data_IF_007408267081
#
_entry.id   IF_007408267081
#
_cell.length_a   1.000
_cell.length_b   1.000
_cell.length_c   1.000
_cell.angle_alpha   90.00
_cell.angle_beta   90.00
_cell.angle_gamma   90.00
#
_symmetry.space_group_name_H-M   'P 1'
#
loop_
_entity.id
_entity.type
_entity.pdbx_description
1 polymer ?
#
# COMPACT_ATOMS: atom_id res chain seq x y z
N UNK A 1 -5.57 -4.24 38.35
CA UNK A 1 -4.83 -5.55 38.50
C UNK A 1 -4.86 -5.96 36.76
N UNK A 2 -4.15 -5.50 35.98
CA UNK A 2 -3.97 -5.75 34.34
C UNK A 2 -2.94 -6.69 34.14
N UNK A 3 -3.51 -8.15 34.00
CA UNK A 3 -2.70 -9.22 33.94
C UNK A 3 -1.35 -9.36 32.66
N UNK A 4 -0.21 -8.98 32.69
CA UNK A 4 0.74 -8.56 32.03
C UNK A 4 0.46 -9.95 30.89
N UNK A 5 0.19 -10.00 29.91
CA UNK A 5 -0.01 -11.30 28.91
C UNK A 5 1.28 -10.73 28.16
N UNK A 6 2.36 -12.33 28.61
CA UNK A 6 3.67 -12.72 27.97
C UNK A 6 4.94 -12.29 28.70
N UNK A 7 5.72 -13.69 28.71
CA UNK A 7 7.04 -13.66 29.03
C UNK A 7 7.81 -14.28 28.14
N UNK A 8 7.19 -13.97 26.90
CA UNK A 8 8.43 -13.94 25.60
C UNK A 8 9.17 -12.60 25.54
N UNK A 9 10.49 -12.45 26.12
CA UNK A 9 10.87 -11.24 25.94
C UNK A 9 11.16 -10.55 24.32
N UNK A 10 10.79 -9.19 24.19
CA UNK A 10 10.76 -8.44 23.11
C UNK A 10 12.59 -8.84 22.23
N UNK A 11 12.01 -9.05 21.07
CA UNK A 11 13.10 -8.83 20.49
C UNK A 11 14.26 -7.26 20.24
N UNK A 12 15.43 -7.50 20.07
CA UNK A 12 16.28 -6.56 20.07
C UNK A 12 16.87 -6.63 18.89
N UNK A 13 16.11 -5.77 18.40
CA UNK A 13 16.99 -4.98 16.46
C UNK A 13 18.16 -5.07 16.48
N UNK A 14 19.11 -6.64 15.64
CA UNK A 14 20.61 -5.78 15.39
C UNK A 14 20.77 -4.70 14.72
N UNK A 15 22.13 -4.01 14.43
CA UNK A 15 22.50 -3.23 13.86
C UNK A 15 22.03 -3.76 12.36
N UNK A 16 22.06 -4.85 11.70
CA UNK A 16 21.62 -4.87 10.52
C UNK A 16 20.54 -5.10 9.93
N UNK A 17 19.68 -5.74 11.09
CA UNK A 17 17.96 -5.86 10.88
C UNK A 17 17.49 -4.06 10.82
N UNK A 18 17.80 -3.33 11.82
CA UNK A 18 17.47 -2.31 12.02
C UNK A 18 17.92 -1.11 10.00
N UNK A 19 19.14 -1.18 9.22
CA UNK A 19 19.42 -1.36 8.07
C UNK A 19 18.60 -1.89 7.22
N UNK A 20 18.37 -3.42 7.41
CA UNK A 20 16.59 -3.74 6.41
C UNK A 20 15.61 -3.22 6.76
N UNK A 21 15.29 -2.78 8.08
CA UNK A 21 14.17 -2.29 8.13
C UNK A 21 13.99 -0.76 7.37
N UNK A 22 14.72 -0.07 8.16
CA UNK A 22 15.03 1.65 7.25
C UNK A 22 15.21 1.59 5.50
N UNK A 23 15.80 0.38 4.98
CA UNK A 23 15.85 0.15 3.76
C UNK A 23 14.32 -0.26 2.66
N UNK A 24 13.86 -0.85 3.36
CA UNK A 24 12.31 -1.29 3.05
C UNK A 24 11.48 -0.08 3.25
N UNK A 25 11.43 0.61 4.40
CA UNK A 25 10.55 1.96 4.70
C UNK A 25 10.59 2.75 3.47
N UNK A 26 11.89 3.04 3.33
CA UNK A 26 12.22 4.05 2.02
C UNK A 26 11.77 3.71 0.70
N UNK A 27 11.17 2.31 0.22
CA UNK A 27 10.90 1.87 -0.81
C UNK A 27 9.60 1.94 -0.87
N UNK A 28 8.91 3.24 -0.54
CA UNK A 28 7.60 3.55 -1.32
C UNK A 28 7.55 4.63 -2.67
N UNK A 29 6.54 4.84 -2.97
CA UNK A 29 6.52 4.79 -4.76
C UNK A 29 6.76 6.64 -4.52
N UNK A 30 7.67 6.97 -5.25
CA UNK A 30 8.60 8.30 -5.49
C UNK A 30 7.15 9.56 -5.44
N UNK A 31 6.26 8.86 -6.22
CA UNK A 31 4.93 9.85 -6.46
C UNK A 31 4.19 10.46 -5.25
N UNK A 32 4.47 9.05 -3.91
CA UNK A 32 3.80 10.09 -3.00
C UNK A 32 4.69 10.89 -2.34
N UNK A 33 4.12 12.04 -1.82
CA UNK A 33 4.76 12.69 -1.30
C UNK A 33 6.07 12.88 -0.41
N UNK A 34 7.06 13.20 -0.97
CA UNK A 34 8.15 13.06 -0.15
C UNK A 34 8.26 13.61 1.17
N UNK A 35 9.22 13.18 2.24
CA UNK A 35 9.18 13.75 3.23
C UNK A 35 8.34 14.21 3.88
N UNK A 36 6.99 13.18 3.99
CA UNK A 36 5.65 13.13 5.03
C UNK A 36 6.06 12.37 6.38
N UNK A 37 7.15 11.45 6.43
CA UNK A 37 6.67 10.72 7.48
C UNK A 37 8.51 10.67 7.64
N UNK A 38 8.50 10.43 9.27
CA UNK A 38 9.75 10.04 9.94
C UNK A 38 10.16 8.43 10.47
N UNK A 39 10.93 8.01 10.80
CA UNK A 39 11.54 6.87 11.74
C UNK A 39 12.17 6.62 12.37
N UNK A 40 11.97 6.02 13.86
CA UNK A 40 12.59 5.84 14.64
C UNK A 40 12.48 4.49 14.96
N UNK A 41 13.86 3.74 15.31
CA UNK A 41 14.18 2.38 15.36
C UNK A 41 14.95 2.46 16.52
N UNK A 42 13.89 1.60 17.80
CA UNK A 42 14.65 1.70 19.14
C UNK A 42 15.14 0.33 18.87
N UNK A 43 14.97 -0.30 20.44
CA UNK A 43 15.85 -1.30 20.76
C UNK A 43 14.91 -2.54 20.21
N UNK A 44 13.23 -2.87 20.38
CA UNK A 44 12.29 -3.62 20.78
C UNK A 44 11.20 -3.23 19.57
N UNK A 45 11.16 -2.09 19.13
CA UNK A 45 10.01 -1.05 18.63
C UNK A 45 10.32 -0.46 17.35
N UNK A 46 9.59 0.08 16.36
CA UNK A 46 9.72 0.97 15.62
C UNK A 46 8.69 1.64 15.20
N UNK A 47 8.66 3.37 15.13
CA UNK A 47 7.70 3.87 15.47
C UNK A 47 8.18 4.70 14.14
N UNK A 48 6.63 4.85 13.69
CA UNK A 48 6.39 5.66 12.55
C UNK A 48 5.19 6.82 12.60
N UNK A 49 6.05 8.17 12.41
CA UNK A 49 5.12 9.80 12.68
C UNK A 49 4.85 10.03 10.83
N UNK A 50 4.19 10.97 11.59
CA UNK A 50 3.56 11.86 10.11
C UNK A 50 4.61 13.11 10.63
N UNK A 51 4.80 13.56 9.29
CA UNK A 51 5.68 15.02 9.50
C UNK A 51 4.52 16.14 8.96
N UNK A 52 4.43 16.50 10.10
CA UNK A 52 2.85 17.50 10.31
C UNK A 52 3.35 18.83 9.55
N UNK A 53 4.66 19.79 9.76
CA UNK A 53 5.74 20.73 9.06
C UNK A 53 5.51 21.19 7.68
N UNK A 54 5.48 19.53 6.50
CA UNK A 54 5.87 19.49 5.30
C UNK A 54 5.27 20.69 4.26
N UNK A 55 5.91 20.99 3.19
CA UNK A 55 4.98 21.75 2.44
C UNK A 55 4.31 22.00 1.38
N UNK A 56 3.76 20.50 1.83
CA UNK A 56 2.06 19.85 1.27
C UNK A 56 1.08 20.34 1.57
N UNK A 57 1.12 21.03 3.17
CA UNK A 57 -0.22 21.20 3.94
C UNK A 57 -1.39 22.04 3.16
N UNK A 58 -0.91 22.81 2.42
CA UNK A 58 -1.97 23.39 1.25
C UNK A 58 -2.36 22.41 0.56
N UNK A 59 -2.17 20.99 -0.17
CA UNK A 59 -2.40 19.96 -0.87
C UNK A 59 -3.18 19.13 -0.14
N UNK A 60 -2.22 19.20 0.96
CA UNK A 60 -3.25 17.44 2.17
C UNK A 60 -3.66 18.51 3.30
N UNK A 61 -4.54 19.00 3.48
CA UNK A 61 -5.17 19.75 4.49
C UNK A 61 -5.88 18.93 5.38
N UNK A 62 -6.40 17.64 5.29
CA UNK A 62 -6.87 16.70 6.36
C UNK A 62 -5.83 14.95 6.42
N UNK A 63 -4.48 15.29 6.09
CA UNK A 63 -3.50 14.61 6.27
C UNK A 63 -3.99 13.17 5.49
N UNK A 64 -4.66 13.23 4.55
CA UNK A 64 -5.12 11.89 4.13
C UNK A 64 -3.97 11.00 3.64
N UNK A 65 -3.52 12.13 2.76
CA UNK A 65 -2.62 12.06 1.51
C UNK A 65 -1.16 11.10 2.48
N UNK A 66 -0.93 11.80 3.88
CA UNK A 66 0.51 11.46 4.26
C UNK A 66 -0.10 10.31 4.76
N UNK A 67 -1.05 10.29 5.62
CA UNK A 67 -1.57 8.54 6.42
C UNK A 67 -1.58 7.82 5.09
N UNK A 68 -2.26 7.86 4.20
CA UNK A 68 -1.96 6.58 3.43
C UNK A 68 -0.45 6.41 2.53
N UNK A 69 0.52 7.64 2.68
CA UNK A 69 1.86 7.14 2.53
C UNK A 69 2.26 6.45 3.54
N UNK A 70 2.00 6.72 4.87
CA UNK A 70 2.73 6.14 6.03
C UNK A 70 2.05 4.47 5.80
N UNK A 71 0.98 4.53 5.68
CA UNK A 71 0.40 3.05 5.61
C UNK A 71 1.12 2.26 4.63
N UNK A 72 1.70 2.29 3.51
CA UNK A 72 2.60 1.81 2.69
C UNK A 72 3.83 1.64 2.98
N UNK A 73 4.31 2.51 3.86
CA UNK A 73 5.46 2.56 4.83
C UNK A 73 5.35 1.19 5.50
N UNK A 74 4.14 1.01 6.99
CA UNK A 74 3.64 0.19 7.75
C UNK A 74 4.15 -1.24 6.24
N UNK A 75 3.06 -1.61 5.22
CA UNK A 75 3.32 -2.30 4.77
C UNK A 75 4.86 -2.90 4.37
N UNK A 76 5.15 -2.13 4.04
CA UNK A 76 6.61 -2.48 3.76
C UNK A 76 7.79 -2.78 5.07
N UNK A 77 7.07 -2.60 5.97
CA UNK A 77 8.05 -2.91 7.35
C UNK A 77 7.19 -3.96 7.33
N UNK A 78 6.01 -4.49 7.48
CA UNK A 78 6.12 -5.80 7.55
C UNK A 78 6.38 -6.82 6.45
N UNK A 79 6.50 -6.53 5.91
CA UNK A 79 7.28 -7.37 4.65
C UNK A 79 8.98 -8.01 5.14
N UNK A 80 9.41 -6.49 5.72
CA UNK A 80 10.73 -7.08 6.03
C UNK A 80 10.63 -7.48 7.48
N UNK A 81 10.04 -7.11 8.68
CA UNK A 81 9.51 -8.22 9.97
C UNK A 81 9.74 -9.50 9.34
N UNK A 82 8.52 -9.84 8.45
CA UNK A 82 8.83 -11.64 7.95
C UNK A 82 9.75 -11.92 7.60
N UNK A 83 10.42 -11.37 6.99
CA UNK A 83 11.42 -11.86 6.26
C UNK A 83 12.57 -12.41 7.36
N UNK A 84 12.78 -11.54 8.29
CA UNK A 84 13.87 -11.35 9.44
C UNK A 84 13.19 -12.34 10.26
N UNK A 85 12.28 -13.48 9.91
CA UNK A 85 11.59 -14.23 10.96
C UNK A 85 10.82 -14.31 12.11
N UNK A 86 10.29 -12.81 12.11
CA UNK A 86 9.05 -12.60 12.83
C UNK A 86 7.88 -11.92 12.34
N UNK A 87 6.89 -12.44 13.30
CA UNK A 87 5.49 -12.26 12.90
C UNK A 87 5.47 -10.29 13.44
N UNK A 88 4.67 -9.62 12.72
CA UNK A 88 5.01 -8.63 13.54
C UNK A 88 3.51 -8.24 14.04
N UNK A 89 3.57 -6.93 15.42
CA UNK A 89 2.49 -6.83 15.52
C UNK A 89 2.91 -5.07 15.07
N UNK A 90 1.24 -4.91 14.15
CA UNK A 90 1.49 -3.37 14.29
C UNK A 90 0.16 -2.66 14.91
N UNK A 91 0.59 -1.65 15.98
CA UNK A 91 -0.19 -0.53 16.76
C UNK A 91 -0.70 0.29 15.40
N UNK A 92 -2.09 0.68 15.59
CA UNK A 92 -2.11 2.03 14.51
C UNK A 92 -2.95 2.85 15.47
N UNK A 93 -3.54 3.02 17.01
CA UNK A 93 -3.74 3.56 17.83
C UNK A 93 -2.84 4.96 17.77
N UNK A 94 -3.61 5.89 18.09
CA UNK A 94 -3.29 7.14 18.44
C UNK A 94 -3.07 7.27 19.98
N UNK A 95 -1.98 7.53 20.42
CA UNK A 95 -1.57 8.06 21.71
C UNK A 95 -1.52 9.76 21.81
N UNK A 96 -2.24 9.66 23.33
CA UNK A 96 -2.34 11.19 23.37
C UNK A 96 -1.41 12.19 23.92
N UNK A 97 -0.22 11.59 23.85
CA UNK A 97 0.87 12.33 24.38
C UNK A 97 1.94 11.97 22.92
N UNK A 98 1.47 11.66 21.78
CA UNK A 98 2.49 11.46 20.42
C UNK A 98 1.13 11.45 19.17
N UNK A 99 0.41 12.43 19.29
CA UNK A 99 -0.60 12.54 18.35
C UNK A 99 0.39 12.78 16.73
N UNK A 100 1.38 12.71 16.34
CA UNK A 100 1.95 12.63 15.35
C UNK A 100 2.14 11.19 14.56
N UNK A 101 2.50 10.12 15.98
CA UNK A 101 2.53 8.97 15.88
C UNK A 101 1.31 8.42 15.00
N UNK A 102 1.99 7.72 13.68
CA UNK A 102 1.06 6.70 12.91
C UNK A 102 0.86 5.34 13.50
N UNK A 103 1.97 4.98 13.56
CA UNK A 103 2.36 3.07 14.06
C UNK A 103 2.94 2.95 14.87
N UNK A 104 3.37 1.77 15.54
CA UNK A 104 4.15 1.26 15.97
C UNK A 104 4.33 -0.31 15.90
N UNK A 105 5.32 -0.56 15.59
CA UNK A 105 5.31 -1.88 14.66
C UNK A 105 6.74 -2.42 16.35
N UNK A 106 5.77 -4.36 16.76
CA UNK A 106 6.69 -4.57 17.50
C UNK A 106 6.90 -6.19 16.69
N UNK A 107 7.77 -7.38 17.33
CA UNK A 107 7.42 -8.55 17.03
C UNK A 107 6.54 -9.06 17.79
N UNK A 108 5.87 -10.46 17.30
CA UNK A 108 5.04 -11.00 18.33
C UNK A 108 5.31 -12.07 18.77
N UNK A 109 6.52 -12.83 17.70
CA UNK A 109 6.67 -14.23 18.14
C UNK A 109 7.77 -14.47 16.90
N UNK A 110 8.58 -15.64 16.97
CA UNK A 110 9.13 -15.96 15.84
C UNK A 110 8.23 -16.63 14.96
N UNK A 111 8.41 -16.52 13.64
CA UNK A 111 7.90 -17.45 12.49
C UNK A 111 9.41 -17.91 11.23
N UNK A 112 9.05 -19.17 10.94
CA UNK A 112 10.30 -19.21 9.86
C UNK A 112 9.14 -18.70 8.86
N UNK A 113 9.94 -17.38 7.81
CA UNK A 113 9.74 -17.41 6.68
C UNK A 113 9.38 -18.12 5.89
N UNK A 114 8.17 -17.79 4.96
CA UNK A 114 7.79 -18.57 3.87
C UNK A 114 7.91 -18.26 2.16
N UNK A 115 7.93 -18.83 1.11
CA UNK A 115 8.22 -18.53 0.12
C UNK A 115 7.32 -17.17 -0.12
N UNK A 116 6.06 -17.21 0.15
CA UNK A 116 5.35 -16.18 -0.23
C UNK A 116 6.05 -14.67 0.52
N UNK A 117 6.48 -14.96 1.49
CA UNK A 117 7.79 -13.40 2.47
C UNK A 117 8.68 -13.39 1.49
N UNK A 118 9.49 -13.92 1.32
CA UNK A 118 10.17 -13.96 0.15
C UNK A 118 10.35 -12.97 -1.30
N UNK A 119 9.23 -13.55 -1.83
CA UNK A 119 8.44 -13.19 -3.19
C UNK A 119 8.20 -11.71 -2.55
N UNK A 120 7.57 -11.27 -1.64
CA UNK A 120 6.64 -10.00 -1.11
C UNK A 120 7.78 -9.28 -0.82
N UNK A 121 8.48 -9.29 -0.27
CA UNK A 121 9.80 -8.47 0.15
C UNK A 121 11.07 -8.53 -1.17
N UNK A 122 11.02 -9.18 -1.81
CA UNK A 122 11.48 -9.08 -2.99
C UNK A 122 10.94 -8.41 -3.81
N UNK A 123 9.79 -8.28 -3.95
CA UNK A 123 8.93 -7.02 -4.97
C UNK A 123 9.22 -5.36 -4.27
N UNK A 124 9.54 -5.66 -3.36
CA UNK A 124 10.06 -4.25 -2.21
C UNK A 124 10.89 -3.22 -3.07
N UNK A 125 11.95 -3.58 -3.40
CA UNK A 125 12.82 -3.36 -4.83
C UNK A 125 12.76 -3.12 -6.09
N UNK A 126 11.34 -3.76 -6.35
CA UNK A 126 10.84 -3.94 -7.79
C UNK A 126 10.99 -5.17 -8.16
N UNK A 127 11.73 -6.23 -7.73
CA UNK A 127 11.93 -7.44 -7.94
C UNK A 127 10.90 -8.11 -8.59
N UNK A 128 10.70 -8.71 -9.81
CA UNK A 128 10.02 -10.17 -10.12
C UNK A 128 10.07 -11.50 -9.47
N UNK A 129 9.22 -12.04 -9.03
CA UNK A 129 9.56 -13.35 -8.41
C UNK A 129 8.70 -14.62 -9.00
N UNK A 130 7.36 -14.12 -9.70
CA UNK A 130 6.10 -14.64 -10.35
C UNK A 130 6.12 -14.73 -11.94
N UNK A 131 5.59 -16.31 -12.55
CA UNK A 131 5.43 -15.54 -14.06
C UNK A 131 4.23 -14.33 -14.26
N UNK A 132 4.48 -13.93 -15.16
CA UNK A 132 3.56 -12.85 -15.64
C UNK A 132 1.92 -13.88 -15.66
N UNK A 133 0.63 -13.56 -14.92
CA UNK A 133 -0.55 -14.03 -15.27
C UNK A 133 -0.91 -14.29 -16.79
N UNK A 134 -1.55 -15.31 -16.87
CA UNK A 134 -2.36 -15.54 -18.00
C UNK A 134 -3.42 -14.34 -18.54
N UNK A 135 -4.32 -13.85 -17.80
CA UNK A 135 -4.81 -12.84 -17.84
C UNK A 135 -4.84 -11.96 -16.54
N UNK A 136 -4.53 -10.40 -16.92
CA UNK A 136 -4.42 -9.46 -15.72
C UNK A 136 -6.25 -9.06 -14.91
N UNK A 137 -7.34 -9.59 -15.57
CA UNK A 137 -8.19 -9.24 -15.35
C UNK A 137 -8.60 -10.37 -14.29
N UNK A 138 -8.68 -12.03 -14.80
CA UNK A 138 -8.50 -12.63 -14.14
C UNK A 138 -7.80 -12.81 -12.89
N UNK A 139 -6.80 -12.44 -12.63
CA UNK A 139 -5.71 -12.45 -11.96
C UNK A 139 -6.37 -11.15 -10.62
N UNK A 140 -6.94 -10.22 -11.40
CA UNK A 140 -7.38 -8.95 -10.84
C UNK A 140 -8.20 -9.35 -9.59
N UNK A 141 -8.92 -9.82 -10.22
CA UNK A 141 -10.36 -10.51 -9.66
C UNK A 141 -9.83 -11.43 -7.84
N UNK A 142 -8.58 -12.27 -8.41
CA UNK A 142 -8.18 -12.99 -7.06
C UNK A 142 -7.79 -11.85 -6.23
N UNK A 143 -6.96 -10.94 -6.70
CA UNK A 143 -6.12 -10.32 -5.67
C UNK A 143 -6.85 -9.39 -5.42
N UNK A 144 -7.97 -8.84 -5.61
CA UNK A 144 -9.09 -7.50 -4.97
C UNK A 144 -9.58 -8.49 -3.98
N UNK A 145 -10.20 -9.68 -3.89
CA UNK A 145 -10.93 -10.44 -2.82
C UNK A 145 -9.63 -10.42 -2.01
N UNK A 146 -8.14 -11.00 -2.21
CA UNK A 146 -7.39 -11.40 -1.29
C UNK A 146 -7.19 -10.23 -0.63
N UNK A 147 -7.21 -8.88 -0.82
CA UNK A 147 -6.74 -7.72 -0.28
C UNK A 147 -7.65 -6.98 0.16
N UNK A 148 -8.57 -7.41 0.73
CA UNK A 148 -9.54 -6.49 1.50
C UNK A 148 -8.72 -6.96 2.94
N UNK A 149 -8.75 -5.88 3.96
CA UNK A 149 -8.64 -5.70 4.96
C UNK A 149 -9.56 -4.98 6.28
N UNK A 150 -9.57 -5.30 7.16
CA UNK A 150 -10.74 -4.60 8.43
C UNK A 150 -10.84 -2.95 8.26
N UNK A 151 -11.87 -2.65 7.71
CA UNK A 151 -12.23 -1.38 7.58
C UNK A 151 -12.50 -1.11 5.86
N UNK A 152 -11.50 -2.00 5.54
CA UNK A 152 -10.64 -1.62 4.17
C UNK A 152 -11.25 -2.22 2.70
N UNK A 153 -12.30 -1.98 1.89
CA UNK A 153 -12.97 -2.46 0.52
C UNK A 153 -11.62 -2.43 -0.76
N UNK A 154 -11.54 -3.36 -1.57
CA UNK A 154 -10.95 -3.54 -2.66
C UNK A 154 -11.77 -3.66 -3.74
N UNK A 155 -12.49 -3.12 -4.64
CA UNK A 155 -13.07 -3.33 -5.77
C UNK A 155 -12.36 -3.60 -7.29
N UNK A 156 -12.57 -4.49 -8.10
CA UNK A 156 -11.84 -4.06 -9.02
C UNK A 156 -12.77 -3.46 -10.41
N UNK A 157 -12.14 -2.45 -10.82
CA UNK A 157 -13.30 -1.45 -11.84
C UNK A 157 -12.88 -1.78 -13.15
N UNK A 158 -13.72 -1.74 -14.26
CA UNK A 158 -13.44 -2.04 -15.67
C UNK A 158 -13.51 -0.81 -16.46
N UNK A 159 -12.57 -1.03 -17.40
CA UNK A 159 -12.37 0.06 -18.15
C UNK A 159 -13.69 1.09 -18.14
N UNK A 160 -14.87 1.00 -18.37
CA UNK A 160 -16.09 1.68 -18.63
C UNK A 160 -16.18 2.54 -16.99
N UNK A 161 -15.93 1.61 -16.16
CA UNK A 161 -16.02 1.88 -14.94
C UNK A 161 -15.46 3.79 -14.50
N UNK A 162 -13.86 3.49 -14.90
CA UNK A 162 -12.75 4.59 -15.08
C UNK A 162 -13.29 5.56 -15.81
N UNK A 163 -13.46 5.23 -16.65
CA UNK A 163 -14.20 6.90 -17.87
C UNK A 163 -14.90 7.28 -17.39
N UNK A 164 -16.26 6.68 -16.17
CA UNK A 164 -17.18 7.86 -15.51
C UNK A 164 -16.57 8.21 -14.70
N UNK A 165 -15.08 8.10 -13.91
CA UNK A 165 -14.83 8.86 -13.14
C UNK A 165 -13.90 10.29 -13.05
N UNK A 166 -14.99 11.64 -12.72
CA UNK A 166 -14.69 12.96 -12.81
C UNK A 166 -12.64 12.99 -12.86
N UNK A 167 -12.54 13.78 -13.42
CA UNK A 167 -10.62 13.76 -13.14
C UNK A 167 -9.70 12.49 -13.24
N UNK A 168 -10.19 11.61 -13.04
CA UNK A 168 -9.53 10.44 -12.38
C UNK A 168 -9.43 9.77 -13.96
N UNK A 169 -10.22 9.54 -14.47
CA UNK A 169 -10.22 8.66 -16.15
C UNK A 169 -9.10 9.63 -17.22
N UNK A 170 -9.02 10.80 -17.19
CA UNK A 170 -8.26 11.26 -18.52
C UNK A 170 -7.20 10.93 -17.79
N UNK A 171 -6.48 10.82 -16.86
CA UNK A 171 -5.22 10.86 -16.00
C UNK A 171 -4.73 9.28 -16.08
N UNK A 172 -5.73 8.65 -15.92
CA UNK A 172 -5.42 6.75 -15.91
C UNK A 172 -5.63 6.22 -17.39
N UNK A 173 -6.42 6.82 -18.20
CA UNK A 173 -6.84 6.24 -19.80
C UNK A 173 -5.85 6.95 -20.56
N UNK A 174 -5.32 8.36 -20.22
CA UNK A 174 -3.77 8.87 -21.03
C UNK A 174 -2.73 7.91 -20.96
N UNK A 175 -2.57 7.00 -19.89
CA UNK A 175 -1.33 6.05 -19.67
C UNK A 175 -1.98 4.74 -20.20
N UNK A 176 -2.87 4.04 -19.99
CA UNK A 176 -3.25 2.94 -20.54
C UNK A 176 -3.36 2.75 -22.10
N UNK A 177 -2.84 2.44 -22.71
CA UNK A 177 -2.65 2.46 -24.34
C UNK A 177 -3.54 1.29 -24.34
N UNK A 178 -4.54 0.98 -25.47
CA UNK A 178 -5.39 0.70 -26.20
C UNK A 178 -5.19 -0.84 -26.14
N UNK A 179 -4.20 -1.17 -26.44
CA UNK A 179 -3.48 -2.28 -26.97
C UNK A 179 -3.14 -3.14 -25.71
N UNK A 180 -3.18 -2.70 -24.23
CA UNK A 180 -2.58 -3.21 -23.42
C UNK A 180 -3.56 -3.59 -22.13
N UNK A 181 -3.62 -5.39 -22.15
CA UNK A 181 -4.69 -5.25 -20.80
C UNK A 181 -4.12 -4.45 -19.71
N UNK A 182 -5.46 -4.52 -19.38
CA UNK A 182 -5.22 -3.66 -17.84
C UNK A 182 -6.24 -3.76 -17.27
N UNK A 183 -6.00 -3.70 -15.64
CA UNK A 183 -7.54 -3.42 -14.54
C UNK A 183 -6.88 -2.17 -13.72
N UNK A 184 -8.09 -1.69 -13.17
CA UNK A 184 -8.15 -0.97 -11.86
C UNK A 184 -8.82 -1.12 -10.58
N UNK A 185 -8.11 -1.26 -9.33
CA UNK A 185 -8.85 -1.17 -8.17
C UNK A 185 -9.32 0.03 -7.80
N UNK A 186 -10.22 -0.17 -7.22
CA UNK A 186 -11.00 1.03 -5.92
C UNK A 186 -10.44 0.37 -4.61
N UNK A 187 -9.69 1.66 -4.16
CA UNK A 187 -9.60 1.33 -2.73
C UNK A 187 -10.35 1.97 -1.17
N UNK A 188 -11.02 1.69 -0.83
CA UNK A 188 -12.05 2.43 -0.01
C UNK A 188 -12.23 2.03 0.98
N UNK A 189 -12.68 2.85 2.31
CA UNK A 189 -12.56 2.65 3.38
C UNK A 189 -13.82 2.94 4.26
N UNK A 190 -14.69 2.50 5.61
CA UNK A 190 -15.62 2.57 6.23
C UNK A 190 -15.95 3.56 6.80
N UNK A 191 -14.48 4.42 7.25
CA UNK A 191 -14.33 5.93 7.78
C UNK A 191 -13.78 6.03 7.41
N UNK A 192 -13.60 7.59 7.67
CA UNK A 192 -12.37 8.55 7.36
C UNK A 192 -11.65 8.56 8.35
N UNK A 193 -11.17 8.10 9.70
CA UNK A 193 -10.54 7.94 10.65
C UNK A 193 -9.17 7.87 9.97
N UNK A 194 -8.32 8.38 11.06
CA UNK A 194 -6.48 7.62 10.66
C UNK A 194 -6.12 6.60 10.35
N UNK A 195 -6.83 5.73 11.41
CA UNK A 195 -6.53 4.46 11.63
C UNK A 195 -6.85 3.56 9.78
N UNK A 196 -7.75 4.31 9.50
CA UNK A 196 -8.60 3.65 8.07
C UNK A 196 -7.76 4.18 7.20
N UNK A 197 -7.40 5.38 7.27
CA UNK A 197 -6.41 5.43 5.77
C UNK A 197 -5.20 4.72 6.16
N UNK A 198 -4.60 5.07 7.02
CA UNK A 198 -3.21 3.69 7.13
C UNK A 198 -3.48 2.70 6.83
N UNK A 199 -4.60 1.54 6.81
CA UNK A 199 -4.98 1.00 6.17
C UNK A 199 -5.16 0.62 4.74
N UNK A 200 -6.28 1.81 3.88
CA UNK A 200 -6.08 1.90 2.92
C UNK A 200 -4.67 1.93 2.36
N UNK A 201 -3.61 2.97 2.61
CA UNK A 201 -2.24 3.12 2.56
C UNK A 201 -1.38 1.59 2.57
N UNK A 202 -2.11 0.92 3.21
CA UNK A 202 -1.34 -0.21 3.20
C UNK A 202 -1.96 -1.54 2.53
N UNK A 203 -2.89 -1.39 2.33
CA UNK A 203 -3.90 -2.49 1.50
C UNK A 203 -3.28 -1.95 -0.12
N UNK A 204 -3.17 -0.43 -0.87
CA UNK A 204 -2.69 -0.23 -1.56
C UNK A 204 -1.22 -0.50 -2.11
N UNK A 205 -0.20 -0.43 -1.14
CA UNK A 205 1.10 -1.06 -1.19
C UNK A 205 0.94 -2.14 -1.36
N UNK A 206 0.56 -3.32 -0.47
CA UNK A 206 0.22 -4.41 -0.70
C UNK A 206 -0.34 -5.18 -2.35
N UNK A 207 -1.21 -4.18 -2.93
CA UNK A 207 -1.52 -3.99 -4.80
C UNK A 207 -0.52 -4.31 -5.34
N UNK A 208 0.47 -3.06 -4.63
CA UNK A 208 1.24 -2.42 -6.17
C UNK A 208 2.59 -3.62 -5.77
N UNK A 209 2.76 -4.06 -4.54
CA UNK A 209 3.68 -5.45 -4.02
C UNK A 209 3.40 -6.60 -5.02
N UNK A 210 2.10 -7.09 -5.12
CA UNK A 210 1.70 -8.06 -5.23
C UNK A 210 1.77 -8.16 -7.23
N UNK A 211 1.14 -6.66 -7.71
CA UNK A 211 1.40 -6.65 -8.75
C UNK A 211 2.88 -6.71 -9.31
N UNK A 212 3.71 -6.26 -8.85
CA UNK A 212 5.56 -6.27 -8.92
C UNK A 212 5.64 -7.40 -8.96
N UNK A 213 5.34 -8.25 -8.19
CA UNK A 213 6.12 -10.08 -8.17
C UNK A 213 5.71 -10.75 -9.47
N UNK A 214 4.45 -10.06 -9.70
CA UNK A 214 3.90 -10.93 -11.24
C UNK A 214 4.94 -10.03 -12.44
N UNK A 215 5.43 -9.19 -12.22
CA UNK A 215 5.98 -8.46 -13.23
C UNK A 215 5.14 -7.43 -13.88
N UNK A 216 4.19 -7.07 -13.58
CA UNK A 216 3.12 -6.40 -14.12
C UNK A 216 3.85 -5.03 -13.33
N UNK A 217 3.08 -3.93 -14.57
CA UNK A 217 3.56 -2.48 -14.36
C UNK A 217 1.99 -1.79 -13.39
N UNK A 218 2.38 -1.47 -12.34
CA UNK A 218 1.16 -0.74 -11.51
C UNK A 218 1.78 0.79 -11.35
N UNK A 219 0.39 1.73 -10.91
CA UNK A 219 0.68 3.07 -10.31
C UNK A 219 -0.86 3.32 -9.07
N UNK A 220 -0.48 3.83 -8.35
CA UNK A 220 -1.10 4.18 -7.02
C UNK A 220 -1.58 6.08 -7.34
N UNK A 221 -2.88 6.26 -7.52
CA UNK A 221 -3.52 7.64 -7.56
C UNK A 221 -4.44 7.76 -6.30
N UNK A 222 -3.81 9.02 -5.72
CA UNK A 222 -5.26 9.37 -4.18
C UNK A 222 -5.48 10.47 -4.47
N UNK A 223 -4.48 11.53 -5.35
CA UNK A 223 -4.82 12.75 -5.46
C UNK A 223 -6.45 13.31 -6.14
N UNK A 224 -7.43 12.36 -6.73
CA UNK A 224 -8.35 12.39 -7.44
C UNK A 224 -9.46 12.39 -6.31
N UNK A 225 -9.12 12.03 -5.13
CA UNK A 225 -9.55 11.56 -3.94
C UNK A 225 -9.27 12.70 -2.80
N UNK A 226 -8.55 13.63 -3.33
CA UNK A 226 -8.76 14.82 -2.17
C UNK A 226 -9.76 16.08 -1.66
N UNK A 227 -10.71 15.80 -2.84
CA UNK A 227 -11.89 16.87 -2.78
C UNK A 227 -13.03 15.97 -2.28
N UNK A 228 -13.47 15.89 -0.69
CA UNK A 228 -14.63 15.25 -0.48
C UNK A 228 -16.12 15.53 -1.21
N UNK A 229 -16.17 16.01 -2.21
CA UNK A 229 -17.01 15.65 -3.28
C UNK A 229 -17.18 14.89 -4.07
N UNK A 230 -15.59 14.75 -4.22
CA UNK A 230 -15.52 13.75 -5.29
C UNK A 230 -15.39 12.06 -4.71
N UNK A 231 -15.40 12.44 -3.96
CA UNK A 231 -15.04 11.03 -2.67
C UNK A 231 -16.94 10.66 -2.52
N UNK A 232 -17.21 11.24 -2.25
CA UNK A 232 -19.01 11.47 -1.47
C UNK A 232 -19.64 10.72 -3.24
N UNK A 233 -19.64 11.44 -4.12
CA UNK A 233 -20.25 11.22 -5.44
C UNK A 233 -19.93 9.89 -6.05
N UNK A 234 -18.37 9.39 -5.82
CA UNK A 234 -18.12 7.71 -6.04
C UNK A 234 -18.84 6.40 -4.98
N UNK A 235 -18.63 6.81 -4.29
CA UNK A 235 -19.32 5.95 -3.21
C UNK A 235 -20.75 5.47 -3.60
N UNK A 236 -21.89 6.49 -4.31
CA UNK A 236 -22.74 6.56 -4.77
C UNK A 236 -23.19 5.77 -6.00
N UNK A 237 -21.93 6.17 -7.45
CA UNK A 237 -22.01 5.81 -8.47
C UNK A 237 -21.73 4.50 -8.50
N UNK A 238 -20.64 3.79 -7.82
CA UNK A 238 -20.56 2.48 -7.94
C UNK A 238 -20.34 1.45 -7.04
N UNK A 239 -22.01 1.86 -6.31
CA UNK A 239 -22.25 0.81 -5.53
C UNK A 239 -20.94 0.23 -4.42
N UNK A 240 -19.80 0.87 -4.11
CA UNK A 240 -18.86 0.40 -3.05
C UNK A 240 -19.42 1.35 -1.89
N UNK A 241 -19.54 0.76 -1.32
CA UNK A 241 -20.06 1.44 0.54
C UNK A 241 -18.97 2.29 0.89
N UNK A 242 -18.49 3.30 1.55
CA UNK A 242 -17.57 3.88 2.47
C UNK A 242 -16.81 5.07 1.46
N UNK A 243 -15.84 5.14 1.66
CA UNK A 243 -15.05 6.18 0.97
C UNK A 243 -13.86 5.95 0.28
N UNK A 244 -13.90 6.23 -0.87
CA UNK A 244 -12.92 6.09 -1.81
C UNK A 244 -11.40 7.19 -1.35
N UNK A 245 -10.55 6.19 -1.55
CA UNK A 245 -8.84 6.32 -0.69
C UNK A 245 -7.90 6.55 -1.91
N UNK A 246 -7.81 5.41 -2.87
CA UNK A 246 -6.99 5.33 -3.80
C UNK A 246 -7.51 4.56 -5.31
N UNK A 247 -7.02 4.26 -6.63
CA UNK A 247 -7.24 3.78 -7.32
C UNK A 247 -5.71 3.32 -7.59
N UNK A 248 -5.80 2.16 -8.03
CA UNK A 248 -4.44 1.31 -8.15
C UNK A 248 -5.09 1.17 -9.58
N UNK A 249 -3.85 1.20 -10.99
CA UNK A 249 -3.96 0.46 -11.93
C UNK A 249 -3.24 -0.57 -12.60
N UNK A 250 -3.17 -1.43 -12.62
CA UNK A 250 -1.99 -2.56 -13.17
C UNK A 250 -2.26 -2.93 -14.87
N UNK A 251 -1.24 -3.06 -15.60
CA UNK A 251 -1.23 -3.10 -16.55
C UNK A 251 -0.27 -4.82 -16.83
N UNK A 252 -0.19 -5.30 -18.15
CA UNK A 252 1.28 -5.79 -18.57
C UNK A 252 2.22 -4.93 -18.95
N UNK A 253 3.33 -5.34 -18.50
CA UNK A 253 4.56 -4.58 -19.56
C UNK A 253 5.01 -4.49 -20.49
N UNK A 254 5.22 -3.68 -21.26
CA UNK A 254 4.80 -3.11 -22.42
C UNK A 254 6.06 -3.81 -23.16
N UNK A 255 5.86 -4.95 -24.36
CA UNK A 255 6.57 -5.39 -24.80
C UNK A 255 7.89 -4.74 -25.88
N UNK A 256 8.88 -4.73 -25.29
CA UNK A 256 9.88 -4.16 -26.12
C UNK A 256 10.07 -4.32 -27.79
N UNK A 257 10.19 -3.23 -28.53
CA UNK A 257 10.45 -3.69 -30.27
C UNK A 257 11.32 -4.94 -30.53
N UNK A 258 12.55 -5.15 -29.45
CA UNK A 258 13.26 -6.42 -29.56
C UNK A 258 12.31 -7.63 -29.31
N UNK A 259 11.34 -7.34 -28.46
CA UNK A 259 10.15 -9.15 -28.22
C UNK A 259 9.48 -8.83 -29.08
N UNK A 260 8.60 -7.70 -29.98
CA UNK A 260 7.90 -7.82 -30.74
C UNK A 260 8.35 -9.08 -32.11
N UNK A 261 9.45 -8.82 -32.58
CA UNK A 261 10.33 -9.56 -33.48
C UNK A 261 11.05 -11.37 -33.57
N UNK A 262 10.41 -11.89 -32.24
CA UNK A 262 10.69 -13.15 -31.54
C UNK A 262 9.49 -13.86 -31.45
N UNK A 263 8.30 -13.36 -31.87
CA UNK A 263 6.84 -13.67 -32.05
C UNK A 263 6.17 -13.49 -33.53
N UNK A 264 6.88 -13.19 -34.33
CA UNK A 264 6.91 -12.71 -35.72
C UNK A 264 7.41 -14.22 -36.53
#
# INVERSE_FOLDING_TARGET
MTASLTGIPAHVWSTEEKRILVAAARQVPKRWIDDVWTLSVHEDSIDLYERLASSHWVRDRGGRARLIVCGAVVANLDCAIRILGWAPLTDLTCDALALDRVARLRTKRRVRPVAADFARFAAVPGRRTKPAPSSVVTWGREVAEASEADGVRVRGLRPSDVRDLPKVGGQIIRKATPEVSWIAFLVATVTETREQLVRAGAVTQRLLLTSTEYGLESAAFTEPFDAPAVRGALGVVEGVPGFPQAVVVVEEPRKTPAQKRRTS
#
